data_IF_309235291634
#
_entry.id   IF_309235291634
#
_cell.length_a   1.000
_cell.length_b   1.000
_cell.length_c   1.000
_cell.angle_alpha   90.00
_cell.angle_beta   90.00
_cell.angle_gamma   90.00
#
_symmetry.space_group_name_H-M   'P 1'
#
loop_
_entity.id
_entity.type
_entity.pdbx_description
1 polymer ?
#
# COMPACT_ATOMS: atom_id res chain seq x y z
N UNK A 1 -6.50 1.46 19.28
CA UNK A 1 -5.45 0.38 19.05
C UNK A 1 -5.20 -0.87 20.03
N UNK A 2 -6.21 -1.62 19.63
CA UNK A 2 -6.48 -2.98 20.47
C UNK A 2 -5.31 -4.09 19.97
N UNK A 3 -5.04 -4.38 19.10
CA UNK A 3 -4.33 -5.25 18.51
C UNK A 3 -2.64 -4.99 18.07
N UNK A 4 -2.40 -3.85 18.11
CA UNK A 4 -1.02 -3.53 16.93
C UNK A 4 0.30 -3.71 17.90
N UNK A 5 1.21 -3.82 17.63
CA UNK A 5 2.45 -4.32 18.45
C UNK A 5 2.96 -3.35 19.34
N UNK A 6 3.04 -3.24 20.75
CA UNK A 6 3.86 -2.63 21.63
C UNK A 6 5.13 -1.31 21.36
N UNK A 7 6.21 -2.01 20.12
CA UNK A 7 6.86 -1.47 19.62
C UNK A 7 6.45 -0.10 18.32
N UNK A 8 5.23 -0.45 18.10
CA UNK A 8 4.94 1.03 17.28
C UNK A 8 3.97 1.85 18.17
N UNK A 9 4.68 3.15 17.71
CA UNK A 9 4.82 4.17 18.16
C UNK A 9 4.10 5.59 16.73
N UNK A 10 3.07 6.13 17.80
CA UNK A 10 2.66 8.03 17.07
C UNK A 10 3.93 8.73 17.25
N UNK A 11 4.42 9.21 16.55
CA UNK A 11 5.58 10.28 16.86
C UNK A 11 4.49 11.40 17.17
N UNK A 12 4.76 12.20 18.34
CA UNK A 12 4.20 13.56 18.99
C UNK A 12 3.57 14.58 17.91
N UNK A 13 4.41 14.53 16.91
CA UNK A 13 4.44 16.04 16.35
C UNK A 13 2.95 15.35 15.12
N UNK A 14 3.24 13.84 14.78
CA UNK A 14 2.32 13.74 14.11
C UNK A 14 0.51 14.14 14.44
N UNK A 15 0.48 13.57 15.89
CA UNK A 15 0.08 13.32 16.63
C UNK A 15 -0.82 14.61 17.02
N UNK A 16 0.14 15.52 17.25
CA UNK A 16 -0.21 17.48 17.47
C UNK A 16 -1.25 17.55 15.95
N UNK A 17 -0.57 17.34 14.90
CA UNK A 17 -1.23 17.60 13.85
C UNK A 17 -2.70 17.27 13.42
N UNK A 18 -2.46 15.68 14.09
CA UNK A 18 -3.98 15.25 13.49
C UNK A 18 -4.72 15.93 14.49
N UNK A 19 -4.70 16.29 15.74
CA UNK A 19 -5.30 16.39 16.76
C UNK A 19 -5.67 17.87 16.52
N UNK A 20 -5.14 19.04 15.29
CA UNK A 20 -5.81 20.17 14.95
C UNK A 20 -6.42 20.19 13.54
N UNK A 21 -6.00 19.09 12.50
CA UNK A 21 -7.05 18.52 11.63
C UNK A 21 -8.23 18.07 12.20
N UNK A 22 -8.61 17.25 13.12
CA UNK A 22 -9.32 17.03 14.02
C UNK A 22 -10.60 17.87 14.32
N UNK A 23 -10.03 18.78 14.32
CA UNK A 23 -10.19 20.45 15.49
C UNK A 23 -10.94 21.17 14.22
N UNK A 24 -10.24 21.27 13.14
CA UNK A 24 -10.67 21.83 12.30
C UNK A 24 -11.69 21.58 11.46
N UNK A 25 -12.18 19.91 11.20
CA UNK A 25 -13.08 18.98 10.27
C UNK A 25 -14.04 19.72 11.21
N UNK A 26 -14.35 19.26 12.68
CA UNK A 26 -15.17 19.01 13.68
C UNK A 26 -16.25 20.26 13.33
N UNK A 27 -15.83 21.37 12.58
CA UNK A 27 -16.53 22.40 12.45
C UNK A 27 -16.85 22.73 11.53
N UNK A 28 -17.24 21.60 10.53
CA UNK A 28 -17.29 21.82 9.42
C UNK A 28 -18.53 20.99 9.33
N UNK A 29 -19.08 20.34 10.27
CA UNK A 29 -19.82 19.09 10.37
C UNK A 29 -20.45 18.41 9.00
N UNK A 30 -19.66 17.88 8.49
CA UNK A 30 -19.44 17.03 7.24
C UNK A 30 -20.38 15.93 7.63
N UNK A 31 -21.26 15.39 6.63
CA UNK A 31 -21.69 13.71 6.65
C UNK A 31 -21.55 13.07 5.37
N UNK A 32 -21.69 11.81 5.15
CA UNK A 32 -20.96 11.36 4.35
C UNK A 32 -22.65 10.19 3.81
N UNK A 33 -23.46 10.61 3.06
CA UNK A 33 -24.41 9.42 2.71
C UNK A 33 -24.04 8.63 1.66
N UNK A 34 -24.73 7.37 1.69
CA UNK A 34 -24.87 6.46 0.80
C UNK A 34 -25.37 7.30 -1.24
N UNK A 35 -26.15 8.19 -0.81
CA UNK A 35 -26.12 9.19 -2.03
C UNK A 35 -24.85 9.91 -2.23
N UNK A 36 -24.14 10.33 -1.55
CA UNK A 36 -22.64 10.79 -2.00
C UNK A 36 -21.98 10.08 -2.43
N UNK A 37 -21.91 8.78 -2.08
CA UNK A 37 -21.21 7.80 -2.04
C UNK A 37 -21.17 6.90 -4.15
N UNK A 38 -23.11 6.50 -3.95
CA UNK A 38 -23.06 6.96 -5.42
C UNK A 38 -22.58 7.80 -6.10
N UNK A 39 -22.65 9.37 -6.22
CA UNK A 39 -22.62 10.39 -6.89
C UNK A 39 -21.07 10.06 -7.21
N UNK A 40 -20.67 10.14 -6.17
CA UNK A 40 -18.56 9.57 -6.26
C UNK A 40 -18.41 8.55 -7.79
N UNK A 41 -18.98 7.65 -7.39
CA UNK A 41 -19.09 6.12 -7.68
C UNK A 41 -19.18 6.64 -9.74
N UNK A 42 -20.38 7.24 -9.60
CA UNK A 42 -21.25 7.63 -11.13
C UNK A 42 -20.26 9.11 -11.66
N UNK A 43 -19.46 9.92 -11.15
CA UNK A 43 -18.56 10.25 -11.70
C UNK A 43 -17.33 9.89 -11.80
N UNK A 44 -17.13 9.52 -11.63
CA UNK A 44 -15.22 8.36 -12.09
C UNK A 44 -15.94 7.93 -12.67
N UNK A 45 -16.64 6.90 -13.00
CA UNK A 45 -17.61 6.27 -13.71
C UNK A 45 -17.40 6.93 -14.98
N UNK A 46 -18.34 7.78 -15.30
CA UNK A 46 -18.27 9.20 -16.54
C UNK A 46 -16.52 9.62 -16.77
N UNK A 47 -15.79 9.80 -15.79
CA UNK A 47 -14.45 10.64 -16.34
C UNK A 47 -13.81 9.03 -17.17
N UNK A 48 -14.47 8.37 -16.99
CA UNK A 48 -13.60 7.11 -17.41
C UNK A 48 -12.24 6.78 -16.40
N UNK A 49 -12.41 6.77 -15.31
CA UNK A 49 -10.54 6.94 -14.66
C UNK A 49 -10.75 5.28 -14.26
N UNK A 50 -11.70 4.51 -14.41
CA UNK A 50 -11.58 2.94 -13.67
C UNK A 50 -11.27 1.52 -15.06
N UNK A 51 -10.38 2.14 -15.35
CA UNK A 51 -9.89 1.11 -16.41
C UNK A 51 -8.93 -0.10 -15.79
N UNK A 52 -9.91 -0.96 -16.01
CA UNK A 52 -9.20 -2.38 -15.55
C UNK A 52 -8.59 -2.91 -16.67
N UNK A 53 -7.27 -3.16 -16.50
CA UNK A 53 -7.00 -4.37 -17.30
C UNK A 53 -6.95 -5.44 -16.82
N UNK A 54 -7.73 -6.88 -16.93
CA UNK A 54 -6.88 -7.69 -16.76
C UNK A 54 -5.59 -8.46 -17.38
N UNK A 55 -4.63 -9.16 -17.34
CA UNK A 55 -3.23 -9.43 -17.78
C UNK A 55 -3.56 -10.97 -16.81
N UNK A 56 -4.09 -12.11 -17.29
CA UNK A 56 -3.27 -13.22 -16.79
C UNK A 56 -1.93 -14.04 -17.15
N UNK A 57 -1.50 -14.54 -16.54
CA UNK A 57 -0.69 -15.34 -16.60
C UNK A 57 -1.08 -16.21 -16.85
N UNK A 58 -0.01 -17.64 -18.14
CA UNK A 58 -0.89 -18.83 -18.39
C UNK A 58 -0.24 -19.82 -16.94
N UNK A 59 -0.37 -21.28 -16.86
CA UNK A 59 0.17 -21.96 -16.12
C UNK A 59 1.62 -21.77 -16.36
N UNK A 60 2.26 -21.97 -17.58
CA UNK A 60 3.64 -22.41 -17.85
C UNK A 60 4.35 -21.14 -17.72
N UNK A 61 3.92 -19.48 -17.90
CA UNK A 61 4.70 -18.35 -17.95
C UNK A 61 4.25 -18.30 -15.97
N UNK A 62 3.03 -18.61 -15.32
CA UNK A 62 4.16 -18.84 -13.70
C UNK A 62 4.50 -19.21 -13.15
N UNK A 63 4.72 -20.74 -13.85
CA UNK A 63 6.06 -21.11 -13.56
C UNK A 63 7.43 -21.06 -13.35
N UNK A 64 7.13 -20.50 -14.95
CA UNK A 64 8.18 -19.65 -15.11
C UNK A 64 9.11 -18.98 -14.60
N UNK A 65 8.04 -17.65 -14.74
CA UNK A 65 8.38 -16.77 -13.30
C UNK A 65 8.59 -17.18 -12.15
N UNK A 66 8.23 -18.11 -11.53
CA UNK A 66 8.36 -18.83 -10.15
C UNK A 66 9.79 -19.29 -10.00
N UNK A 67 9.65 -20.43 -10.96
CA UNK A 67 11.36 -21.08 -10.88
C UNK A 67 12.48 -19.82 -11.19
N UNK A 68 12.14 -18.69 -12.03
CA UNK A 68 13.34 -17.64 -12.56
C UNK A 68 13.79 -16.64 -11.24
N UNK A 69 12.63 -16.15 -10.46
CA UNK A 69 12.66 -15.27 -9.60
C UNK A 69 13.22 -16.15 -8.43
N UNK A 70 13.00 -17.56 -8.42
CA UNK A 70 13.99 -18.67 -7.14
C UNK A 70 15.51 -18.86 -8.01
N UNK A 71 15.65 -18.89 -9.19
CA UNK A 71 16.86 -18.80 -9.48
C UNK A 71 17.78 -17.50 -9.15
N UNK A 72 16.91 -16.26 -8.75
CA UNK A 72 17.91 -15.48 -8.94
C UNK A 72 17.66 -14.41 -7.41
N UNK A 73 16.85 -15.36 -6.31
CA UNK A 73 16.97 -15.16 -4.97
C UNK A 73 15.46 -13.91 -4.53
N UNK A 74 15.20 -13.93 -5.32
CA UNK A 74 14.05 -12.72 -5.15
C UNK A 74 12.50 -13.51 -5.22
N UNK A 75 11.31 -12.42 -4.66
CA UNK A 75 10.23 -13.20 -4.52
C UNK A 75 9.84 -12.88 -6.00
N UNK A 76 8.66 -13.78 -6.14
CA UNK A 76 7.69 -13.21 -7.23
C UNK A 76 7.04 -11.76 -6.89
N UNK A 77 6.45 -11.47 -6.06
CA UNK A 77 5.41 -10.06 -5.80
C UNK A 77 7.08 -9.26 -6.25
N UNK A 78 8.30 -8.89 -6.02
CA UNK A 78 9.52 -8.33 -6.25
C UNK A 78 9.54 -8.11 -8.16
N UNK A 79 9.53 -9.59 -8.62
CA UNK A 79 9.52 -9.23 -9.87
C UNK A 79 8.32 -8.85 -11.01
N UNK A 80 7.23 -8.83 -10.07
CA UNK A 80 6.08 -8.41 -10.61
C UNK A 80 6.29 -6.64 -10.49
N UNK A 81 6.41 -6.46 -9.24
CA UNK A 81 6.60 -4.98 -8.93
C UNK A 81 7.65 -4.16 -9.98
N UNK A 82 8.93 -5.04 -10.13
CA UNK A 82 10.04 -4.47 -11.08
C UNK A 82 9.41 -4.28 -11.91
N UNK A 83 8.50 -5.50 -12.71
CA UNK A 83 7.77 -5.61 -14.53
C UNK A 83 6.90 -4.15 -14.04
N UNK A 84 5.59 -3.54 -13.04
CA UNK A 84 4.91 -2.35 -13.01
C UNK A 84 5.91 -1.30 -12.86
N UNK A 85 7.09 -0.57 -12.60
CA UNK A 85 7.75 -0.04 -12.05
C UNK A 85 8.21 0.31 -13.48
N UNK A 86 8.85 -0.56 -14.53
CA UNK A 86 9.07 -0.22 -15.65
C UNK A 86 8.29 0.03 -16.35
N UNK A 87 7.01 -0.73 -16.79
CA UNK A 87 5.82 -0.16 -17.38
C UNK A 87 5.63 1.23 -16.89
N UNK A 88 5.63 1.38 -16.02
CA UNK A 88 4.90 3.21 -15.52
C UNK A 88 5.99 4.12 -16.22
N UNK A 89 7.33 4.11 -16.03
CA UNK A 89 8.36 4.53 -16.07
C UNK A 89 8.51 5.03 -18.06
N UNK A 90 7.53 3.62 -18.77
CA UNK A 90 8.02 3.93 -20.03
C UNK A 90 7.15 4.88 -20.37
N UNK A 91 5.96 4.61 -20.10
CA UNK A 91 4.47 5.69 -20.36
C UNK A 91 4.70 7.30 -19.40
N UNK A 92 5.26 7.28 -18.74
CA UNK A 92 5.20 8.46 -18.53
C UNK A 92 6.29 9.50 -18.64
N UNK A 93 5.45 10.55 -18.99
CA UNK A 93 6.22 11.68 -19.43
C UNK A 93 7.11 13.22 -18.56
N UNK A 94 6.60 12.56 -17.79
CA UNK A 94 7.15 13.74 -16.53
C UNK A 94 7.90 12.03 -15.49
N UNK A 95 9.00 12.98 -14.78
CA UNK A 95 9.33 11.54 -13.73
C UNK A 95 8.55 11.65 -12.65
N UNK A 96 7.47 10.97 -11.61
CA UNK A 96 7.22 10.64 -10.58
C UNK A 96 7.94 9.94 -9.69
N UNK A 97 7.71 10.16 -8.47
CA UNK A 97 8.38 8.77 -7.57
C UNK A 97 8.57 7.72 -7.41
N UNK A 98 8.92 6.86 -7.68
CA UNK A 98 9.01 5.45 -7.61
C UNK A 98 8.80 4.58 -6.57
N UNK A 99 8.01 5.16 -6.01
CA UNK A 99 7.19 4.58 -4.55
C UNK A 99 6.19 3.62 -4.97
N UNK A 100 6.34 2.19 -5.03
CA UNK A 100 5.44 1.08 -5.02
C UNK A 100 4.55 1.02 -3.69
N UNK A 101 3.61 0.73 -3.55
CA UNK A 101 2.65 0.52 -2.38
C UNK A 101 2.12 -1.07 -2.61
N UNK A 102 2.18 -2.03 -1.73
CA UNK A 102 1.42 -3.15 -1.76
C UNK A 102 0.75 -3.68 -0.67
N UNK A 103 -0.31 -4.55 -0.49
CA UNK A 103 -0.79 -5.25 0.37
C UNK A 103 0.33 -6.18 1.33
N UNK A 104 -0.01 -6.44 2.61
CA UNK A 104 0.80 -7.38 3.61
C UNK A 104 -0.25 -8.21 4.31
N UNK A 105 -0.31 -9.61 4.82
CA UNK A 105 -1.05 -9.89 5.61
C UNK A 105 -0.19 -10.02 6.93
N UNK A 106 -1.07 -9.08 8.14
CA UNK A 106 -0.57 -8.95 9.53
C UNK A 106 -1.34 -10.00 10.60
N UNK A 107 -1.70 -10.55 10.05
CA UNK A 107 -2.47 -11.73 10.95
C UNK A 107 -1.08 -12.18 12.12
N UNK A 108 -0.11 -12.82 11.55
CA UNK A 108 0.86 -12.95 12.28
C UNK A 108 1.71 -12.40 13.54
N UNK A 109 1.38 -10.88 13.09
CA UNK A 109 1.82 -9.71 13.29
C UNK A 109 1.27 -8.95 14.78
N UNK A 110 -0.28 -9.38 14.87
CA UNK A 110 -1.15 -8.55 15.40
C UNK A 110 -0.62 -9.52 17.02
N UNK A 111 -1.10 -8.78 18.27
CA UNK A 111 -1.02 -9.22 19.32
C UNK A 111 -2.07 -10.24 20.01
N UNK A 112 -3.72 -10.37 19.15
CA UNK A 112 -4.23 -11.31 19.66
C UNK A 112 -4.07 -12.22 18.15
N UNK A 113 -3.73 -13.37 18.34
CA UNK A 113 -4.52 -14.56 17.45
C UNK A 113 -5.69 -13.84 16.37
N UNK A 114 -5.37 -14.07 15.43
CA UNK A 114 -6.85 -13.93 14.42
C UNK A 114 -7.50 -14.96 14.18
N UNK A 115 -6.81 -16.43 14.42
CA UNK A 115 -7.72 -17.02 14.00
C UNK A 115 -8.64 -17.02 12.50
N UNK A 116 -10.11 -17.71 12.47
CA UNK A 116 -10.07 -17.35 11.38
C UNK A 116 -10.73 -16.43 11.33
N UNK A 117 -11.08 -15.00 12.21
CA UNK A 117 -11.66 -13.52 12.41
C UNK A 117 -11.92 -13.24 10.79
N UNK A 118 -13.22 -12.54 10.50
CA UNK A 118 -13.29 -11.83 9.28
C UNK A 118 -13.31 -10.26 9.79
N UNK A 119 -11.71 -10.05 9.30
CA UNK A 119 -11.29 -8.58 10.00
C UNK A 119 -10.32 -7.98 8.64
N UNK A 120 -10.76 -6.49 8.90
CA UNK A 120 -9.14 -6.25 8.17
C UNK A 120 -7.84 -6.05 8.43
N UNK A 121 -7.37 -7.47 8.38
CA UNK A 121 -6.04 -8.06 8.28
C UNK A 121 -5.17 -7.80 7.66
N UNK A 122 -5.02 -6.94 6.63
CA UNK A 122 -4.29 -6.43 5.99
C UNK A 122 -3.71 -4.95 6.20
N UNK A 123 -2.42 -4.71 6.00
CA UNK A 123 -1.73 -3.21 6.14
C UNK A 123 -0.90 -3.38 4.61
N UNK A 124 -0.85 -1.78 4.35
CA UNK A 124 0.00 -1.35 3.07
C UNK A 124 1.29 -1.04 3.28
N UNK A 125 2.36 -1.60 2.72
CA UNK A 125 3.72 -1.28 2.40
C UNK A 125 4.48 -0.93 1.51
N UNK A 126 5.12 0.69 1.56
CA UNK A 126 5.23 1.05 0.64
C UNK A 126 7.15 0.88 0.23
N UNK A 127 7.80 1.05 -0.07
CA UNK A 127 9.24 0.86 -0.61
C UNK A 127 9.48 1.66 -1.88
N UNK A 128 10.80 2.40 -2.01
CA UNK A 128 11.47 3.77 -3.26
C UNK A 128 12.54 2.83 -3.50
N UNK A 129 12.42 1.87 -4.73
CA UNK A 129 13.72 1.74 -5.55
C UNK A 129 14.94 2.74 -5.90
N UNK A 130 16.03 2.11 -6.08
CA UNK A 130 16.86 3.08 -7.08
C UNK A 130 15.98 2.63 -8.45
N UNK A 131 15.69 3.43 -9.09
CA UNK A 131 15.82 3.29 -10.69
C UNK A 131 16.23 3.83 -11.75
N UNK A 132 16.48 3.16 -12.65
CA UNK A 132 17.32 3.68 -13.60
C UNK A 132 17.14 3.28 -14.75
N UNK A 133 17.01 3.76 -16.17
CA UNK A 133 16.49 3.25 -17.06
C UNK A 133 17.51 1.95 -17.81
N UNK A 134 18.68 2.21 -17.21
CA UNK A 134 19.73 1.05 -17.56
C UNK A 134 20.01 0.37 -16.72
N UNK A 135 19.43 -0.27 -15.83
CA UNK A 135 19.11 -0.73 -14.98
C UNK A 135 18.87 -2.33 -15.25
N UNK A 136 19.09 -3.38 -15.22
CA UNK A 136 18.61 -4.65 -15.29
C UNK A 136 17.45 -4.74 -14.87
N UNK A 137 16.56 -5.80 -15.35
CA UNK A 137 15.18 -6.29 -14.73
C UNK A 137 15.10 -6.89 -13.27
N UNK A 138 16.50 -7.69 -13.41
CA UNK A 138 17.13 -8.49 -12.00
C UNK A 138 17.53 -7.91 -11.28
N UNK A 139 18.18 -6.86 -11.42
CA UNK A 139 18.68 -5.83 -10.69
C UNK A 139 17.84 -5.01 -9.85
N UNK A 140 17.13 -4.39 -10.76
CA UNK A 140 15.61 -4.13 -10.07
C UNK A 140 14.92 -4.62 -8.99
N UNK A 141 14.63 -5.65 -9.81
CA UNK A 141 13.78 -6.98 -8.61
C UNK A 141 14.26 -7.44 -7.47
N UNK A 142 15.83 -7.19 -7.41
CA UNK A 142 17.17 -7.04 -5.84
C UNK A 142 16.89 -6.28 -5.41
N UNK A 143 16.87 -4.82 -5.83
CA UNK A 143 16.72 -3.66 -4.94
C UNK A 143 14.94 -3.49 -3.86
N UNK A 144 14.10 -4.05 -5.19
CA UNK A 144 12.65 -3.83 -4.24
C UNK A 144 12.82 -5.16 -3.92
N UNK A 145 13.34 -5.98 -3.94
CA UNK A 145 13.03 -7.67 -2.81
C UNK A 145 13.75 -6.93 -1.45
N UNK A 146 15.33 -6.47 -1.65
CA UNK A 146 15.89 -6.18 -0.50
C UNK A 146 15.31 -4.83 0.61
N UNK A 147 14.38 -4.14 -0.17
CA UNK A 147 13.95 -2.96 0.73
C UNK A 147 12.83 -3.76 0.73
N UNK A 148 11.87 -4.21 -0.02
CA UNK A 148 10.79 -5.27 1.14
C UNK A 148 10.82 -5.96 2.14
N UNK A 149 12.07 -6.37 2.29
CA UNK A 149 12.74 -7.60 3.41
C UNK A 149 12.80 -6.37 4.72
N UNK A 150 13.44 -5.07 4.51
CA UNK A 150 13.94 -4.33 5.24
C UNK A 150 12.56 -3.63 5.74
N UNK A 151 11.35 -3.08 5.06
CA UNK A 151 10.26 -2.70 4.90
C UNK A 151 9.17 -3.36 6.15
N UNK A 152 9.62 -4.88 5.58
CA UNK A 152 8.75 -5.92 6.00
C UNK A 152 9.65 -6.09 7.73
N UNK A 153 10.75 -5.96 7.78
CA UNK A 153 11.15 -6.08 9.46
C UNK A 153 10.49 -5.29 10.61
N UNK A 154 9.70 -4.00 9.75
CA UNK A 154 9.76 -3.06 10.80
C UNK A 154 8.15 -3.55 11.31
N UNK A 155 7.58 -3.29 12.38
CA UNK A 155 6.18 -3.20 12.72
C UNK A 155 5.70 -1.62 12.63
N UNK A 156 6.84 -0.44 12.82
CA UNK A 156 6.16 0.56 12.74
C UNK A 156 5.93 0.85 11.08
N UNK A 157 6.69 0.23 10.48
CA UNK A 157 6.46 0.41 8.90
C UNK A 157 5.16 0.07 8.36
N UNK A 158 4.90 -1.14 9.21
CA UNK A 158 3.34 -1.68 8.58
C UNK A 158 2.10 -1.18 9.67
N UNK A 159 2.51 -0.79 10.67
CA UNK A 159 1.41 -0.17 11.71
C UNK A 159 1.41 1.33 11.45
N UNK A 160 2.40 1.92 11.81
CA UNK A 160 2.94 3.28 12.13
C UNK A 160 1.36 4.13 11.47
N UNK A 161 0.84 4.04 9.73
CA UNK A 161 0.46 4.64 8.66
C UNK A 161 -1.49 4.50 9.30
N UNK A 162 -1.50 3.08 9.80
CA UNK A 162 -2.70 2.45 10.74
C UNK A 162 -2.91 3.08 11.98
N UNK A 163 -2.49 3.62 12.72
CA UNK A 163 -1.96 4.04 14.01
C UNK A 163 -2.75 5.36 13.97
N UNK A 164 -2.19 6.11 12.83
CA UNK A 164 -2.26 7.63 12.24
C UNK A 164 -3.68 7.35 11.95
N UNK A 165 -4.26 6.67 10.97
CA UNK A 165 -5.80 6.85 10.75
C UNK A 165 -6.76 6.32 12.13
N UNK A 166 -6.35 5.45 13.05
CA UNK A 166 -7.44 5.21 14.28
C UNK A 166 -7.16 6.57 15.23
N UNK A 167 -6.34 7.48 14.80
CA UNK A 167 -6.22 8.77 15.98
C UNK A 167 -7.25 10.45 14.86
N UNK A 168 -7.23 9.73 13.80
CA UNK A 168 -8.22 10.69 13.20
C UNK A 168 -9.34 10.40 13.50
N UNK A 169 -10.33 11.92 12.92
CA UNK A 169 -11.73 11.83 13.28
C UNK A 169 -11.97 11.05 12.27
N UNK A 170 -13.29 9.88 12.58
CA UNK A 170 -13.98 8.75 11.76
C UNK A 170 -14.56 9.33 10.30
N UNK A 171 -15.26 10.48 10.43
CA UNK A 171 -15.79 11.04 9.58
C UNK A 171 -15.17 11.74 8.61
N UNK A 172 -13.51 12.26 9.02
CA UNK A 172 -12.81 12.67 8.17
C UNK A 172 -11.81 11.41 7.31
N UNK A 173 -11.93 9.99 7.83
CA UNK A 173 -11.26 9.10 6.91
C UNK A 173 -12.22 8.78 6.12
N UNK A 174 -13.78 8.70 6.35
CA UNK A 174 -14.99 8.72 5.09
C UNK A 174 -14.61 9.70 4.33
N UNK A 175 -13.93 10.76 4.31
CA UNK A 175 -14.15 12.39 3.38
C UNK A 175 -13.37 11.84 2.10
N UNK A 176 -11.96 11.43 2.71
CA UNK A 176 -10.97 11.23 2.15
C UNK A 176 -10.82 10.15 0.97
#
# INVERSE_FOLDING_TARGET
>A
VENAPADVEIPEIQKSYTEKINAEWAKQKVTFGVDDFIKVAQQKYALGLDVYVDQALTRDETLALRNKSKEQGVSVNAALLAAILIAKNMEETEPTPNNLGFAVDVRKRITKDAGEACNLLASGAMVAPEYEESMLFWELAKDIHTKTLQTLASNQSLFGTRMLTQIMDPTFNDAM
#
